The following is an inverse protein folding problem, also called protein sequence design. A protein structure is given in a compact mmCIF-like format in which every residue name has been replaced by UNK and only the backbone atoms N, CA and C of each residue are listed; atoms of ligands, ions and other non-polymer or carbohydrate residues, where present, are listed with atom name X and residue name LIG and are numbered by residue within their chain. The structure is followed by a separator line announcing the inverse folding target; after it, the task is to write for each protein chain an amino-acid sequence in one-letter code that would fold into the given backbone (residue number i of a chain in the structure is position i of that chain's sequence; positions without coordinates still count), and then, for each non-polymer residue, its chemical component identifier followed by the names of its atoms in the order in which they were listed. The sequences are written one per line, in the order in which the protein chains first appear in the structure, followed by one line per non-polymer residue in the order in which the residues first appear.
data_IF_478609775380
#
_entry.id   IF_478609775380
#
_cell.length_a   1.000
_cell.length_b   1.000
_cell.length_c   1.000
_cell.angle_alpha   90.00
_cell.angle_beta   90.00
_cell.angle_gamma   90.00
#
_symmetry.space_group_name_H-M   'P 1'
#
loop_
_entity.id
_entity.type
_entity.pdbx_description
1 polymer ?
#
# COMPACT_ATOMS: atom_id res chain seq x y z
N UNK A 1 -54.54 13.90 13.51
CA UNK A 1 -53.12 13.34 12.63
C UNK A 1 -52.20 13.02 13.31
N UNK A 2 -52.04 11.56 13.30
CA UNK A 2 -50.59 11.40 14.71
C UNK A 2 -49.18 11.38 13.24
N UNK A 3 -48.69 12.82 13.15
CA UNK A 3 -47.36 12.73 11.98
C UNK A 3 -46.99 11.37 12.23
N UNK A 4 -46.65 10.58 11.11
CA UNK A 4 -45.56 9.17 11.38
C UNK A 4 -44.25 9.62 10.50
N UNK A 5 -43.57 10.52 11.07
CA UNK A 5 -42.36 10.86 10.44
C UNK A 5 -41.48 11.09 11.35
N UNK A 6 -41.58 10.21 13.02
CA UNK A 6 -40.35 9.64 13.13
C UNK A 6 -39.59 8.78 12.48
N UNK A 7 -39.22 8.59 11.48
CA UNK A 7 -37.90 7.53 11.07
C UNK A 7 -37.06 8.40 11.02
N UNK A 8 -36.91 8.67 12.44
CA UNK A 8 -35.21 8.89 12.37
C UNK A 8 -33.87 9.46 11.60
N UNK A 9 -33.20 10.51 11.46
CA UNK A 9 -32.21 10.68 10.90
C UNK A 9 -30.93 9.65 10.98
N UNK A 10 -31.07 9.00 11.84
CA UNK A 10 -29.96 8.02 12.08
C UNK A 10 -29.62 6.84 10.99
N UNK A 11 -30.67 6.73 9.73
CA UNK A 11 -30.30 6.07 8.80
C UNK A 11 -29.14 6.20 8.11
N UNK A 12 -29.00 8.09 7.52
CA UNK A 12 -28.21 8.79 6.75
C UNK A 12 -27.36 9.09 7.28
N UNK A 13 -27.42 8.74 8.93
CA UNK A 13 -25.86 8.94 9.45
C UNK A 13 -24.97 7.52 9.85
N UNK A 14 -25.80 6.68 9.55
CA UNK A 14 -25.22 5.45 9.24
C UNK A 14 -24.47 4.68 7.96
N UNK A 15 -25.14 5.33 6.91
CA UNK A 15 -24.19 5.11 5.57
C UNK A 15 -23.36 6.10 5.75
N UNK A 16 -23.34 7.54 5.98
CA UNK A 16 -22.26 8.34 5.87
C UNK A 16 -21.19 7.31 6.81
N UNK A 17 -21.27 7.12 7.82
CA UNK A 17 -20.46 6.14 8.46
C UNK A 17 -19.69 5.09 7.38
N UNK A 18 -20.78 4.28 6.98
CA UNK A 18 -20.41 3.15 6.28
C UNK A 18 -19.67 3.88 4.73
N UNK A 19 -19.78 4.68 3.97
CA UNK A 19 -18.74 5.08 3.32
C UNK A 19 -17.85 5.71 3.38
N UNK A 20 -17.46 5.66 4.63
CA UNK A 20 -16.42 6.75 5.15
C UNK A 20 -15.43 5.48 5.07
N UNK A 21 -16.07 4.40 6.16
CA UNK A 21 -15.20 3.27 6.26
C UNK A 21 -14.47 2.42 5.18
N UNK A 22 -15.28 2.38 3.72
CA UNK A 22 -15.61 1.84 2.78
C UNK A 22 -14.11 2.68 2.14
N UNK A 23 -14.49 3.76 1.73
CA UNK A 23 -13.42 4.81 1.30
C UNK A 23 -12.10 4.72 1.88
N UNK A 24 -12.11 4.70 3.20
CA UNK A 24 -10.70 4.62 4.39
C UNK A 24 -9.84 3.15 3.83
N UNK A 25 -10.60 2.01 3.82
CA UNK A 25 -10.22 0.47 3.74
C UNK A 25 -9.67 0.26 2.14
N UNK A 26 -10.27 0.78 1.14
CA UNK A 26 -9.58 1.41 -0.13
C UNK A 26 -8.94 2.09 0.11
N UNK A 27 -8.64 3.22 0.53
CA UNK A 27 -7.14 4.10 0.75
C UNK A 27 -6.03 3.12 1.11
N UNK A 28 -6.31 2.91 2.65
CA UNK A 28 -5.47 1.59 2.55
C UNK A 28 -4.85 0.68 1.88
N UNK A 29 -5.97 -0.34 1.42
CA UNK A 29 -5.52 -0.77 0.53
C UNK A 29 -5.07 -0.76 -0.97
N UNK A 30 -5.59 0.17 -1.39
CA UNK A 30 -4.49 1.09 -2.29
C UNK A 30 -3.08 1.64 -2.15
N UNK A 31 -3.42 2.06 -1.30
CA UNK A 31 -1.31 2.37 -0.36
C UNK A 31 -0.71 1.31 -0.09
N UNK A 32 -1.16 0.31 0.38
CA UNK A 32 0.05 -1.01 -0.01
C UNK A 32 -0.26 -1.63 -1.17
N UNK A 33 -0.86 -1.41 -2.00
CA UNK A 33 -0.93 -2.01 -3.58
C UNK A 33 0.26 -1.51 -4.29
N UNK A 34 0.15 0.35 -3.86
CA UNK A 34 1.14 0.96 -4.86
C UNK A 34 2.17 0.87 -4.40
N UNK A 35 2.87 0.61 -3.19
CA UNK A 35 3.77 0.59 -2.56
C UNK A 35 4.93 -0.77 -3.04
N UNK A 36 4.11 -2.09 -3.52
CA UNK A 36 4.81 -3.02 -4.08
C UNK A 36 4.78 -2.55 -5.74
N UNK A 37 4.26 -1.59 -6.53
CA UNK A 37 4.50 -1.17 -8.26
C UNK A 37 5.50 -0.19 -7.61
N UNK A 38 6.09 0.77 -6.79
CA UNK A 38 7.23 1.57 -6.78
C UNK A 38 8.15 0.95 -6.26
N UNK A 39 8.38 -0.02 -5.78
CA UNK A 39 9.42 -0.72 -5.01
C UNK A 39 9.85 -2.22 -5.60
N UNK A 40 9.56 -2.67 -6.63
CA UNK A 40 9.40 -4.28 -7.22
C UNK A 40 11.04 -5.03 -6.29
N UNK A 41 11.65 -4.18 -6.16
CA UNK A 41 12.74 -4.81 -5.01
C UNK A 41 12.76 -4.86 -3.76
N UNK A 42 11.78 -4.77 -3.61
CA UNK A 42 11.63 -4.79 -1.85
C UNK A 42 12.24 -6.40 -1.06
N UNK A 43 12.21 -7.56 -1.71
CA UNK A 43 12.86 -8.41 -1.27
C UNK A 43 13.60 -8.95 -2.73
N UNK A 44 14.96 -8.41 -2.89
CA UNK A 44 15.61 -8.19 -4.23
C UNK A 44 16.33 -10.04 -4.37
N UNK A 45 16.57 -10.33 -5.30
CA UNK A 45 17.03 -11.92 -5.61
C UNK A 45 18.38 -12.30 -5.30
N UNK A 46 18.79 -12.82 -4.82
CA UNK A 46 20.58 -13.19 -4.21
C UNK A 46 20.83 -14.46 -5.16
N UNK A 47 21.53 -13.95 -5.69
CA UNK A 47 22.55 -15.36 -6.58
C UNK A 47 23.48 -15.26 -5.69
N UNK A 48 24.21 -16.33 -5.19
CA UNK A 48 25.39 -16.51 -4.21
C UNK A 48 26.12 -17.62 -5.48
N UNK A 49 27.06 -17.11 -5.97
CA UNK A 49 28.09 -18.26 -6.64
C UNK A 49 29.53 -17.61 -7.08
N UNK A 50 30.69 -18.86 -6.89
CA UNK A 50 31.64 -18.32 -7.29
C UNK A 50 32.59 -17.74 -6.50
N UNK A 51 32.31 -17.16 -5.23
CA UNK A 51 32.95 -15.92 -4.24
C UNK A 51 32.51 -14.58 -4.74
N UNK A 52 30.98 -14.70 -5.32
CA UNK A 52 30.55 -13.11 -5.92
C UNK A 52 28.97 -13.45 -5.17
N UNK A 53 28.50 -12.09 -4.94
CA UNK A 53 27.33 -11.84 -4.48
C UNK A 53 26.55 -11.29 -5.37
N UNK A 54 25.48 -11.96 -6.19
CA UNK A 54 25.20 -11.11 -7.44
C UNK A 54 23.24 -10.44 -7.31
N UNK A 55 22.93 -9.10 -7.16
CA UNK A 55 21.83 -8.79 -6.93
C UNK A 55 20.92 -8.37 -7.67
N UNK A 56 19.95 -8.82 -8.45
CA UNK A 56 18.94 -8.68 -9.62
C UNK A 56 18.11 -7.80 -9.29
N UNK A 57 17.92 -6.68 -9.73
CA UNK A 57 17.22 -5.56 -9.97
C UNK A 57 16.15 -5.42 -10.85
N UNK A 58 14.64 -5.30 -10.44
CA UNK A 58 13.55 -5.69 -11.77
C UNK A 58 13.59 -3.43 -11.68
N UNK A 59 13.39 -3.13 -12.78
CA UNK A 59 12.77 -1.49 -13.27
C UNK A 59 11.36 -1.73 -12.72
N UNK A 60 11.26 -0.62 -12.14
CA UNK A 60 9.43 -0.25 -11.97
C UNK A 60 9.19 1.00 -12.90
N UNK A 61 7.67 0.59 -13.21
CA UNK A 61 7.20 1.38 -14.50
C UNK A 61 7.45 2.94 -14.57
N UNK A 62 8.67 3.52 -13.69
CA UNK A 62 9.20 4.56 -14.11
C UNK A 62 10.87 4.33 -14.76
N UNK A 63 11.17 3.01 -14.65
CA UNK A 63 12.54 2.33 -15.07
C UNK A 63 13.43 3.23 -14.05
N UNK A 64 12.89 3.33 -13.01
CA UNK A 64 14.12 3.17 -11.61
C UNK A 64 14.51 1.73 -11.31
N UNK A 65 15.73 2.05 -10.53
CA UNK A 65 16.23 0.65 -9.68
C UNK A 65 15.87 1.18 -8.46
N UNK A 66 14.84 0.71 -7.39
CA UNK A 66 14.79 0.93 -6.02
C UNK A 66 14.39 0.13 -5.47
N UNK A 67 15.68 -0.24 -4.45
CA UNK A 67 15.89 -1.54 -3.96
C UNK A 67 15.91 -0.73 -2.04
N UNK A 68 15.22 -1.38 -1.21
CA UNK A 68 15.27 -1.20 0.15
C UNK A 68 16.36 -1.97 0.79
N UNK A 69 17.69 -1.28 1.72
CA UNK A 69 18.47 -1.68 2.32
C UNK A 69 19.58 -0.88 3.18
N UNK A 70 20.26 -1.66 3.81
CA UNK A 70 21.78 -0.95 4.27
C UNK A 70 22.61 -0.90 3.59
N UNK A 71 23.41 0.06 3.24
CA UNK A 71 24.97 0.42 3.08
C UNK A 71 25.57 0.79 4.36
N UNK A 72 26.65 -0.09 4.51
CA UNK A 72 27.45 0.16 5.82
C UNK A 72 26.79 0.38 7.30
N UNK A 73 25.49 -0.29 7.18
CA UNK A 73 24.80 -0.57 8.54
C UNK A 73 23.98 1.02 8.59
N UNK A 74 24.16 1.75 7.28
CA UNK A 74 23.06 3.10 7.40
C UNK A 74 22.47 2.60 6.21
N UNK A 75 20.41 2.74 6.48
CA UNK A 75 19.27 2.91 6.23
C UNK A 75 19.54 3.76 4.92
N UNK A 76 19.67 3.27 3.81
CA UNK A 76 19.14 4.22 2.44
C UNK A 76 18.18 3.63 1.78
N UNK A 77 17.70 4.26 1.02
CA UNK A 77 16.08 4.46 0.68
C UNK A 77 16.80 4.57 -1.05
#
# INVERSE_FOLDING_TARGET
MRNADDARPIGRGMLIIFWLMVIALLTWGFGNWEDQRQNPNARPETISGNGYQEVILNSNRQHHYVANGFINRSKVV
#
